data_IF_785078876043
#
_entry.id   IF_785078876043
#
_cell.length_a   1.000
_cell.length_b   1.000
_cell.length_c   1.000
_cell.angle_alpha   90.00
_cell.angle_beta   90.00
_cell.angle_gamma   90.00
#
_symmetry.space_group_name_H-M   'P 1'
#
loop_
_entity.id
_entity.type
_entity.pdbx_description
1 polymer ?
#
# COMPACT_ATOMS: atom_id res chain seq x y z
N UNK A 1 9.75 21.11 -0.65
CA UNK A 1 8.96 20.07 -0.95
C UNK A 1 8.26 19.80 -2.56
N UNK A 2 7.78 18.98 -3.26
CA UNK A 2 7.27 19.16 -4.24
C UNK A 2 5.36 19.59 -3.70
N UNK A 3 5.34 20.11 -5.18
CA UNK A 3 3.63 20.38 -5.46
C UNK A 3 2.83 19.39 -5.62
N UNK A 4 1.67 18.56 -4.40
CA UNK A 4 0.91 17.33 -4.39
C UNK A 4 -0.09 17.80 -5.69
N UNK A 5 -0.45 18.87 -6.32
CA UNK A 5 -1.04 19.04 -7.67
C UNK A 5 -0.48 19.92 -8.20
N UNK A 6 -1.07 19.77 -9.28
CA UNK A 6 -0.46 20.94 -10.82
C UNK A 6 -1.69 21.15 -10.93
N UNK A 7 -1.97 22.76 -11.97
CA UNK A 7 -3.14 23.08 -12.41
C UNK A 7 -2.59 23.08 -14.13
N UNK A 8 -3.64 22.52 -14.71
CA UNK A 8 -3.62 23.26 -16.04
C UNK A 8 -4.69 23.57 -16.81
N UNK A 9 -4.60 24.19 -17.89
CA UNK A 9 -5.92 24.47 -18.65
C UNK A 9 -6.35 23.85 -19.68
N UNK A 10 -7.70 22.85 -19.61
CA UNK A 10 -8.15 22.09 -20.20
C UNK A 10 -9.46 22.16 -20.98
N UNK A 11 -9.32 22.08 -21.95
CA UNK A 11 -10.63 21.91 -23.26
C UNK A 11 -11.79 20.86 -23.02
N UNK A 12 -12.43 21.45 -22.04
CA UNK A 12 -13.87 20.71 -21.66
C UNK A 12 -14.77 20.65 -22.64
N UNK A 13 -15.11 19.39 -23.21
CA UNK A 13 -16.83 19.10 -23.53
C UNK A 13 -17.55 18.78 -22.70
N UNK A 14 -19.20 19.47 -22.78
CA UNK A 14 -19.94 19.21 -22.22
C UNK A 14 -21.14 19.97 -22.88
N UNK A 15 -22.29 19.35 -22.32
CA UNK A 15 -23.98 19.42 -23.45
C UNK A 15 -23.04 20.46 -24.56
N UNK A 16 -22.98 19.22 -25.27
CA UNK A 16 -22.60 19.72 -27.04
C UNK A 16 -21.59 20.68 -27.53
N UNK A 17 -20.80 21.72 -26.16
CA UNK A 17 -20.28 22.93 -26.31
C UNK A 17 -18.51 22.20 -25.72
N UNK A 18 -17.67 23.39 -26.20
CA UNK A 18 -15.92 22.96 -25.78
C UNK A 18 -16.27 24.35 -25.03
N UNK A 19 -15.64 24.13 -23.75
CA UNK A 19 -14.96 25.56 -22.81
C UNK A 19 -13.32 25.64 -22.40
N UNK A 20 -12.95 26.71 -22.13
CA UNK A 20 -11.71 26.25 -21.60
C UNK A 20 -11.73 26.65 -20.03
N UNK A 21 -11.08 25.58 -19.33
CA UNK A 21 -11.22 25.99 -17.65
C UNK A 21 -10.03 25.90 -17.18
N UNK A 22 -10.01 25.75 -15.76
CA UNK A 22 -8.58 25.35 -15.10
C UNK A 22 -8.68 24.29 -14.32
N UNK A 23 -8.10 23.07 -14.74
CA UNK A 23 -8.12 21.82 -13.93
C UNK A 23 -7.38 22.09 -12.99
N UNK A 24 -7.60 20.36 -11.67
CA UNK A 24 -6.33 20.41 -10.80
C UNK A 24 -5.99 18.67 -11.16
N UNK A 25 -4.49 18.49 -11.44
CA UNK A 25 -4.35 16.95 -11.74
C UNK A 25 -3.46 16.82 -10.65
N UNK A 26 -3.40 15.79 -9.79
CA UNK A 26 -2.83 14.66 -8.79
C UNK A 26 -1.23 15.15 -9.59
N UNK A 27 -0.03 15.64 -9.05
CA UNK A 27 0.86 15.58 -8.93
C UNK A 27 1.85 14.21 -9.51
N UNK A 28 2.90 14.05 -10.29
CA UNK A 28 3.47 12.99 -10.70
C UNK A 28 5.07 13.06 -10.95
N UNK A 29 6.09 12.55 -10.33
CA UNK A 29 7.15 12.94 -9.93
C UNK A 29 8.30 12.03 -9.85
N UNK A 30 9.48 11.70 -10.67
CA UNK A 30 10.47 10.41 -9.63
C UNK A 30 10.54 10.67 -8.28
N UNK A 31 10.80 9.71 -7.83
CA UNK A 31 11.59 9.73 -6.38
C UNK A 31 12.37 8.44 -6.73
N UNK A 32 14.35 8.73 -6.45
CA UNK A 32 14.99 7.70 -6.06
C UNK A 32 14.76 7.42 -4.51
N UNK A 33 14.76 6.50 -4.33
CA UNK A 33 15.14 5.58 -3.21
C UNK A 33 16.66 5.08 -2.87
N UNK A 34 17.88 5.58 -2.06
CA UNK A 34 18.78 5.48 -1.45
C UNK A 34 18.98 4.41 -0.40
N UNK A 35 19.82 3.77 -0.49
CA UNK A 35 20.19 3.35 0.81
C UNK A 35 22.33 3.47 1.35
N UNK A 36 22.42 4.11 2.55
CA UNK A 36 23.64 4.51 2.54
C UNK A 36 24.16 4.94 1.23
N UNK A 37 23.94 5.87 0.57
CA UNK A 37 24.00 6.87 -0.17
C UNK A 37 24.01 5.68 -1.85
N UNK A 38 23.89 4.77 -2.02
CA UNK A 38 24.11 3.91 -3.17
C UNK A 38 22.55 3.55 -3.73
N UNK A 39 22.31 4.25 -4.94
CA UNK A 39 21.10 4.08 -5.24
C UNK A 39 20.27 2.47 -5.27
N UNK A 40 19.14 2.55 -4.69
CA UNK A 40 18.09 1.03 -4.64
C UNK A 40 17.19 1.33 -6.12
N UNK A 41 16.70 2.35 -5.79
CA UNK A 41 15.31 2.15 -7.16
C UNK A 41 14.82 3.94 -7.08
N UNK A 42 13.84 3.70 -8.44
CA UNK A 42 13.40 5.16 -8.83
C UNK A 42 11.76 4.39 -8.97
N UNK A 43 11.10 5.01 -8.42
CA UNK A 43 9.57 4.87 -8.49
C UNK A 43 8.80 6.94 -8.75
N UNK A 44 7.48 6.43 -9.64
CA UNK A 44 6.45 7.21 -9.85
C UNK A 44 6.01 7.61 -8.99
N UNK A 45 5.70 8.70 -7.80
CA UNK A 45 5.15 8.95 -6.42
C UNK A 45 3.99 10.24 -7.12
N UNK A 46 3.07 10.56 -6.01
CA UNK A 46 2.86 11.83 -5.86
C UNK A 46 3.64 12.52 -4.54
N UNK A 47 4.53 13.80 -4.72
CA UNK A 47 4.51 14.13 -3.51
C UNK A 47 4.47 14.16 -2.41
N UNK A 48 4.94 14.19 -1.24
CA UNK A 48 4.65 14.10 0.17
C UNK A 48 4.74 12.58 0.98
N UNK A 49 4.74 12.62 2.08
CA UNK A 49 5.34 11.78 3.16
C UNK A 49 6.66 10.19 2.24
N UNK A 50 7.60 11.42 1.48
CA UNK A 50 8.43 10.64 1.17
C UNK A 50 9.44 9.32 1.80
N UNK A 51 9.28 9.80 3.37
CA UNK A 51 10.15 9.48 4.08
C UNK A 51 9.10 7.62 4.38
N UNK A 52 7.87 8.22 4.35
CA UNK A 52 6.98 7.04 4.42
C UNK A 52 7.42 6.18 3.83
N UNK A 53 6.92 6.44 2.34
CA UNK A 53 7.14 5.90 0.95
C UNK A 53 8.66 5.45 1.06
N UNK A 54 9.90 5.77 1.33
CA UNK A 54 11.41 5.38 1.41
C UNK A 54 11.67 4.05 2.55
N UNK A 55 10.86 4.07 3.58
CA UNK A 55 11.40 2.98 4.77
C UNK A 55 10.06 2.09 4.82
N UNK A 56 8.58 2.34 4.31
CA UNK A 56 7.68 1.41 3.59
C UNK A 56 8.02 0.65 2.71
N UNK A 57 8.80 0.69 1.47
CA UNK A 57 9.22 0.18 0.56
C UNK A 57 10.59 -0.42 0.82
N UNK A 58 11.72 -0.67 1.92
CA UNK A 58 12.38 -1.24 2.53
C UNK A 58 11.32 -2.25 3.39
N UNK A 59 10.66 -2.15 4.60
CA UNK A 59 10.11 -3.09 5.09
C UNK A 59 9.22 -4.37 3.94
N UNK A 60 8.86 -3.25 2.77
CA UNK A 60 7.88 -4.48 1.94
C UNK A 60 8.90 -5.72 0.99
N UNK A 61 10.46 -5.42 1.11
CA UNK A 61 11.23 -5.98 0.49
C UNK A 61 11.95 -6.38 1.66
N UNK A 62 11.38 -6.45 3.11
CA UNK A 62 12.19 -7.30 4.02
C UNK A 62 13.94 -7.02 4.34
N UNK A 63 14.21 -5.04 3.99
CA UNK A 63 15.48 -5.16 5.05
C UNK A 63 14.88 -4.20 6.18
N UNK A 64 13.76 -4.14 6.53
CA UNK A 64 13.38 -3.07 7.49
C UNK A 64 12.63 -3.96 8.04
N UNK A 65 12.73 -4.03 9.73
CA UNK A 65 11.42 -4.63 10.97
C UNK A 65 10.89 -3.58 11.76
N UNK A 66 12.09 -2.75 12.21
CA UNK A 66 11.49 -2.28 13.41
C UNK A 66 12.72 -0.53 13.25
N UNK A 67 11.94 0.40 13.98
CA UNK A 67 12.58 1.65 13.93
C UNK A 67 13.53 2.04 13.62
N UNK A 68 14.49 1.28 15.22
CA UNK A 68 15.96 1.35 15.21
C UNK A 68 16.49 1.05 13.96
N UNK A 69 16.31 0.02 13.38
CA UNK A 69 17.11 -0.09 12.51
C UNK A 69 17.25 0.71 11.51
N UNK A 70 16.98 2.00 11.61
CA UNK A 70 16.83 3.33 10.70
C UNK A 70 17.41 4.32 11.71
N UNK A 71 18.83 4.54 11.37
CA UNK A 71 19.83 5.63 11.58
C UNK A 71 18.99 7.34 11.39
N UNK A 72 19.11 7.20 10.21
CA UNK A 72 18.38 8.82 9.37
C UNK A 72 18.07 8.53 8.14
N UNK A 73 17.02 9.11 7.81
CA UNK A 73 16.20 9.75 6.54
C UNK A 73 16.78 11.02 6.24
N UNK A 74 16.70 11.35 4.99
CA UNK A 74 16.99 12.94 4.31
C UNK A 74 16.60 12.61 3.04
N UNK A 75 16.68 13.94 2.24
CA UNK A 75 16.67 14.32 1.28
C UNK A 75 18.22 14.62 0.64
N UNK A 76 18.42 13.84 -0.62
CA UNK A 76 19.75 14.20 -0.82
C UNK A 76 19.55 15.70 -1.71
N UNK A 77 20.49 16.25 -2.33
CA UNK A 77 20.72 17.52 -3.58
C UNK A 77 20.26 16.72 -4.96
N UNK A 78 19.13 16.68 -5.37
CA UNK A 78 19.27 16.62 -6.61
C UNK A 78 19.27 17.97 -7.24
N UNK A 79 20.28 18.15 -8.36
CA UNK A 79 20.24 19.49 -8.86
C UNK A 79 19.40 19.93 -9.80
N UNK A 80 18.68 20.94 -9.54
CA UNK A 80 17.85 21.42 -10.91
C UNK A 80 18.70 22.46 -11.70
N UNK A 81 18.73 22.52 -13.00
CA UNK A 81 19.71 23.71 -13.41
C UNK A 81 20.07 24.66 -13.15
N UNK A 82 19.15 25.41 -12.31
CA UNK A 82 19.71 26.64 -11.29
C UNK A 82 19.79 26.45 -9.79
N UNK A 83 20.31 24.90 -10.11
CA UNK A 83 20.99 24.43 -8.64
C UNK A 83 20.22 24.59 -7.86
N UNK A 84 18.63 24.56 -7.83
CA UNK A 84 17.90 24.11 -6.34
C UNK A 84 17.74 22.74 -6.50
N UNK A 85 17.17 22.10 -4.88
CA UNK A 85 16.97 20.88 -4.81
C UNK A 85 15.83 20.64 -5.08
N UNK A 86 15.74 19.14 -5.84
CA UNK A 86 14.88 18.82 -6.54
C UNK A 86 13.56 17.90 -5.74
N UNK A 87 14.28 17.88 -4.44
CA UNK A 87 13.50 16.91 -3.51
C UNK A 87 13.14 15.50 -4.02
N UNK A 88 13.81 15.19 -4.60
CA UNK A 88 13.57 13.70 -5.48
C UNK A 88 14.69 12.19 -5.82
N UNK A 89 15.29 12.74 -4.45
CA UNK A 89 16.03 11.57 -4.06
C UNK A 89 16.12 11.68 -2.54
N UNK A 90 15.85 10.27 -2.14
CA UNK A 90 16.25 10.08 -0.46
C UNK A 90 16.55 8.79 -0.63
N UNK A 91 17.71 9.69 0.75
CA UNK A 91 18.66 8.28 1.34
C UNK A 91 18.48 7.69 2.64
N UNK A 92 18.23 6.94 2.83
CA UNK A 92 17.82 5.75 4.12
C UNK A 92 19.23 5.04 4.71
N UNK A 93 19.76 5.50 5.47
CA UNK A 93 20.96 5.55 6.40
C UNK A 93 20.32 4.36 7.43
N UNK A 94 21.44 3.02 7.43
CA UNK A 94 20.30 1.84 8.22
C UNK A 94 21.37 2.17 9.52
N UNK A 95 21.09 1.71 10.73
CA UNK A 95 21.81 1.70 12.06
C UNK A 95 22.72 0.43 11.95
N UNK A 96 24.24 0.33 12.35
CA UNK A 96 25.15 -0.51 12.95
C UNK A 96 24.51 -1.77 12.84
N UNK A 97 25.13 -2.62 12.06
CA UNK A 97 24.75 -4.20 11.91
C UNK A 97 23.40 -4.46 11.22
N UNK A 98 22.89 -3.93 10.99
CA UNK A 98 21.76 -4.31 9.70
C UNK A 98 22.45 -4.56 8.35
N UNK A 99 21.79 -5.60 7.56
CA UNK A 99 22.19 -5.83 6.83
C UNK A 99 21.74 -4.90 5.71
N UNK A 100 23.09 -4.40 4.48
CA UNK A 100 22.05 -3.57 3.05
C UNK A 100 21.63 -4.45 2.28
N UNK A 101 20.89 -3.93 1.49
CA UNK A 101 20.02 -5.07 0.34
C UNK A 101 20.68 -5.50 -0.49
N UNK A 102 20.56 -6.91 -0.86
CA UNK A 102 21.34 -7.64 -1.69
C UNK A 102 21.35 -6.86 -3.10
N UNK A 103 22.48 -7.00 -3.72
CA UNK A 103 22.61 -6.22 -4.97
C UNK A 103 22.13 -6.74 -6.14
N UNK A 104 21.11 -7.82 -5.83
CA UNK A 104 19.77 -8.62 -6.78
C UNK A 104 18.84 -7.86 -6.67
N UNK A 105 18.32 -7.27 -5.67
CA UNK A 105 17.66 -6.20 -5.36
C UNK A 105 17.29 -5.15 -6.34
N UNK A 106 18.45 -4.25 -6.34
CA UNK A 106 19.14 -3.49 -7.83
C UNK A 106 18.67 -3.81 -8.86
N UNK A 107 18.93 -5.30 -9.61
CA UNK A 107 18.07 -5.71 -10.79
C UNK A 107 16.78 -5.49 -11.17
N UNK A 108 16.08 -6.16 -9.76
CA UNK A 108 14.68 -6.55 -9.89
C UNK A 108 13.68 -5.34 -9.98
N UNK A 109 14.24 -3.88 -9.69
CA UNK A 109 13.48 -2.83 -9.65
C UNK A 109 13.31 -2.02 -10.93
N UNK A 110 14.35 -2.29 -11.74
CA UNK A 110 14.35 -1.62 -13.08
C UNK A 110 13.08 -2.35 -14.02
N UNK A 111 12.71 -3.52 -13.63
CA UNK A 111 11.64 -4.21 -14.36
C UNK A 111 10.40 -3.80 -13.28
N UNK A 112 9.51 -2.86 -14.44
CA UNK A 112 8.34 -2.72 -14.46
C UNK A 112 7.26 -3.94 -14.28
N UNK A 113 6.64 -4.19 -12.95
CA UNK A 113 5.34 -4.82 -12.93
C UNK A 113 4.69 -5.97 -13.57
N UNK A 114 5.87 -6.64 -14.78
CA UNK A 114 5.29 -7.87 -15.42
C UNK A 114 6.40 -9.09 -15.44
N UNK A 115 7.30 -8.76 -15.22
CA UNK A 115 8.62 -9.81 -15.34
C UNK A 115 8.10 -10.84 -14.30
N UNK A 116 7.49 -12.32 -15.04
CA UNK A 116 7.61 -13.33 -14.69
C UNK A 116 8.84 -14.29 -13.43
N UNK A 117 8.78 -13.82 -12.52
CA UNK A 117 8.68 -14.65 -11.13
C UNK A 117 7.80 -16.24 -11.38
N UNK A 118 8.51 -17.28 -11.39
CA UNK A 118 7.68 -17.97 -11.51
C UNK A 118 6.63 -17.97 -9.86
N UNK A 119 5.44 -18.12 -9.65
CA UNK A 119 4.70 -17.40 -9.09
C UNK A 119 4.86 -18.67 -7.88
N UNK A 120 5.37 -19.63 -7.22
CA UNK A 120 5.81 -20.27 -6.61
C UNK A 120 7.10 -20.23 -5.57
N UNK A 121 8.15 -19.49 -6.61
CA UNK A 121 9.43 -18.81 -6.31
C UNK A 121 9.12 -17.55 -5.58
N UNK A 122 8.18 -17.19 -5.69
CA UNK A 122 7.54 -15.52 -5.04
C UNK A 122 6.97 -15.73 -4.03
N UNK A 123 6.15 -16.77 -4.01
CA UNK A 123 5.12 -17.31 -2.49
C UNK A 123 6.48 -17.41 -1.68
N UNK A 124 7.34 -18.40 -1.53
CA UNK A 124 8.06 -19.02 -0.85
C UNK A 124 9.50 -17.77 -0.47
N UNK A 125 9.55 -17.08 -1.27
CA UNK A 125 10.20 -16.07 -1.17
C UNK A 125 9.60 -14.84 0.36
N UNK A 126 8.23 -14.66 -0.12
CA UNK A 126 7.31 -13.41 0.72
C UNK A 126 7.62 -14.65 2.24
N UNK A 127 7.48 -15.84 2.34
CA UNK A 127 7.47 -17.19 3.95
C UNK A 127 8.30 -16.95 4.54
N UNK A 128 9.85 -16.81 3.45
CA UNK A 128 11.19 -17.09 4.19
C UNK A 128 11.53 -15.49 4.56
N UNK A 129 11.04 -14.26 3.97
CA UNK A 129 11.41 -13.24 4.40
C UNK A 129 10.43 -12.48 5.20
N UNK A 130 9.09 -12.41 5.52
CA UNK A 130 8.76 -12.60 6.03
C UNK A 130 9.13 -12.70 8.28
N UNK A 131 9.00 -11.52 8.64
CA UNK A 131 9.50 -11.18 9.77
C UNK A 131 8.38 -11.98 11.67
N UNK A 132 7.01 -11.54 10.78
CA UNK A 132 5.65 -11.82 11.44
C UNK A 132 4.88 -12.89 10.74
N UNK A 133 4.35 -13.63 11.53
CA UNK A 133 2.83 -14.54 11.12
C UNK A 133 1.73 -13.46 11.64
N UNK A 134 0.98 -13.64 10.37
CA UNK A 134 -0.06 -13.08 10.63
C UNK A 134 -1.46 -14.14 10.86
N UNK A 135 -1.44 -15.58 10.30
CA UNK A 135 -2.04 -16.62 10.60
C UNK A 135 -2.74 -16.77 12.03
N UNK A 136 -1.92 -16.65 13.54
CA UNK A 136 -2.45 -15.94 14.68
C UNK A 136 -2.85 -15.16 14.81
N UNK A 137 -2.84 -14.27 14.53
CA UNK A 137 -3.58 -12.47 14.92
C UNK A 137 -4.61 -13.02 15.12
N UNK A 138 -5.30 -12.22 16.38
CA UNK A 138 -6.80 -12.51 17.03
C UNK A 138 -7.87 -11.53 16.52
N UNK A 139 -6.93 -10.73 15.57
CA UNK A 139 -8.48 -9.72 14.95
C UNK A 139 -9.65 -10.37 14.36
N UNK A 140 -10.50 -9.70 14.67
CA UNK A 140 -12.01 -10.21 14.78
C UNK A 140 -12.71 -9.07 14.20
N UNK A 141 -13.50 -9.00 13.40
CA UNK A 141 -14.30 -7.54 12.69
C UNK A 141 -16.09 -8.42 12.46
N UNK A 142 -17.10 -7.34 11.60
CA UNK A 142 -17.49 -7.66 11.35
C UNK A 142 -18.34 -7.54 10.10
N UNK A 143 -18.69 -8.38 9.24
CA UNK A 143 -19.30 -7.20 7.86
C UNK A 143 -19.98 -6.32 7.79
N UNK A 144 -20.11 -5.51 8.76
CA UNK A 144 -21.27 -4.18 8.87
C UNK A 144 -19.97 -3.31 8.77
N UNK A 145 -18.87 -3.67 10.01
CA UNK A 145 -17.72 -2.85 9.63
C UNK A 145 -16.93 -2.71 8.77
N UNK A 146 -16.96 -4.11 7.92
CA UNK A 146 -15.65 -3.97 6.37
C UNK A 146 -16.77 -2.99 5.86
N UNK A 147 -18.06 -3.35 5.63
CA UNK A 147 -19.07 -2.90 4.55
C UNK A 147 -18.97 -0.93 4.62
N UNK A 148 -18.34 -0.73 5.76
CA UNK A 148 -17.86 0.65 5.81
C UNK A 148 -16.78 1.53 5.62
N UNK A 149 -15.89 0.54 5.32
CA UNK A 149 -14.36 1.19 4.86
C UNK A 149 -14.44 1.51 4.18
N UNK A 150 -15.08 1.13 2.57
CA UNK A 150 -14.88 2.12 1.57
C UNK A 150 -15.50 3.92 1.31
N UNK A 151 -16.22 3.60 2.09
CA UNK A 151 -16.86 5.09 2.47
C UNK A 151 -15.76 6.33 3.53
N UNK A 152 -15.73 5.27 4.43
CA UNK A 152 -14.36 6.69 5.48
C UNK A 152 -13.38 6.47 4.88
N UNK A 153 -12.42 5.64 3.97
CA UNK A 153 -11.29 5.91 3.16
C UNK A 153 -11.59 7.12 2.28
N UNK A 154 -12.68 6.76 1.30
CA UNK A 154 -13.15 8.03 0.39
C UNK A 154 -13.27 9.48 1.05
N UNK A 155 -13.97 9.60 2.26
CA UNK A 155 -14.68 10.72 2.74
C UNK A 155 -13.19 11.52 3.20
N UNK A 156 -11.97 10.32 3.60
CA UNK A 156 -10.56 10.93 3.94
C UNK A 156 -9.59 10.93 3.15
N UNK A 157 -10.15 11.18 1.67
CA UNK A 157 -8.98 10.95 0.38
C UNK A 157 -9.41 12.76 0.08
N UNK A 158 -8.46 13.45 0.74
CA UNK A 158 -8.65 15.31 -0.11
C UNK A 158 -8.02 15.54 -1.03
N UNK A 159 -6.63 14.79 -1.41
CA UNK A 159 -6.25 15.06 -2.88
C UNK A 159 -7.03 14.41 -3.98
N UNK A 160 -7.77 13.67 -3.71
CA UNK A 160 -8.48 12.55 -5.00
C UNK A 160 -9.52 12.99 -4.77
N UNK A 161 -9.99 14.05 -3.82
CA UNK A 161 -11.23 15.03 -4.23
C UNK A 161 -11.15 16.14 -5.31
N UNK A 162 -9.88 16.60 -5.05
CA UNK A 162 -9.84 18.06 -5.56
C UNK A 162 -9.09 17.00 -7.02
N UNK A 163 -9.06 16.21 -7.58
CA UNK A 163 -8.10 15.77 -8.77
C UNK A 163 -8.33 14.85 -9.33
N UNK A 164 -9.40 13.46 -8.73
CA UNK A 164 -9.76 12.34 -9.09
C UNK A 164 -8.81 11.57 -9.44
N UNK A 165 -7.72 11.66 -9.49
CA UNK A 165 -6.21 11.43 -9.69
C UNK A 165 -5.03 9.81 -9.17
N UNK A 166 -5.90 9.71 -7.93
CA UNK A 166 -5.24 9.11 -6.64
C UNK A 166 -5.58 7.60 -6.40
N UNK A 167 -4.47 6.62 -6.06
CA UNK A 167 -4.98 5.53 -5.14
C UNK A 167 -4.80 6.06 -3.88
N UNK A 168 -6.05 5.34 -2.54
CA UNK A 168 -5.37 5.26 -1.18
C UNK A 168 -5.63 4.03 -0.80
N UNK A 169 -4.38 4.23 0.19
CA UNK A 169 -4.60 2.88 1.26
C UNK A 169 -4.91 3.31 2.64
N UNK A 170 -5.83 2.80 3.31
CA UNK A 170 -6.14 3.33 4.83
C UNK A 170 -6.11 2.36 5.63
N UNK A 171 -5.24 2.37 6.98
CA UNK A 171 -5.16 1.21 8.13
C UNK A 171 -6.36 1.54 9.34
N UNK A 172 -6.98 0.74 9.27
CA UNK A 172 -8.26 1.07 10.06
C UNK A 172 -7.93 -0.06 11.52
N UNK A 173 -8.87 -0.06 12.69
CA UNK A 173 -8.96 -0.37 13.56
C UNK A 173 -9.74 -1.95 13.56
N UNK A 174 -9.94 -2.85 14.08
CA UNK A 174 -10.98 -3.94 14.06
C UNK A 174 -12.42 -3.40 13.83
N UNK A 175 -12.33 -2.36 14.64
CA UNK A 175 -14.18 -1.62 14.69
C UNK A 175 -14.24 -0.68 13.52
N UNK A 176 -12.77 -0.47 12.63
CA UNK A 176 -13.40 0.13 11.30
C UNK A 176 -12.93 2.01 11.85
N UNK A 177 -12.16 2.36 12.54
CA UNK A 177 -11.42 3.58 12.94
C UNK A 177 -9.88 3.57 11.87
N UNK A 178 -10.15 4.94 11.43
CA UNK A 178 -9.24 5.30 10.53
C UNK A 178 -8.64 5.58 11.58
N UNK A 179 -6.82 4.70 11.26
CA UNK A 179 -5.76 5.07 12.01
C UNK A 179 -4.75 6.02 11.06
N UNK A 180 -4.39 5.56 9.93
CA UNK A 180 -3.76 6.41 8.93
C UNK A 180 -4.44 6.25 7.21
N UNK A 181 -4.51 7.31 6.62
CA UNK A 181 -4.52 7.33 5.67
C UNK A 181 -3.37 7.76 4.24
N UNK A 182 -3.08 7.21 3.36
CA UNK A 182 -2.03 7.83 2.11
C UNK A 182 -2.41 7.60 1.32
N UNK A 183 -2.69 8.60 -0.18
CA UNK A 183 -2.86 9.13 -1.63
C UNK A 183 -1.38 8.74 -2.19
N UNK A 184 -1.54 8.09 -3.13
CA UNK A 184 -0.24 8.25 -3.98
C UNK A 184 -0.70 7.67 -5.70
N UNK A 185 -0.43 8.42 -6.73
CA UNK A 185 -0.76 8.26 -7.70
C UNK A 185 -0.06 6.35 -8.45
N UNK A 186 0.61 5.95 -7.19
CA UNK A 186 0.86 4.18 -7.35
C UNK A 186 0.08 3.92 -5.98
N UNK A 187 -0.82 2.58 -6.75
CA UNK A 187 -1.50 1.98 -5.59
C UNK A 187 -0.65 1.33 -4.36
N UNK A 188 0.75 0.77 -5.21
CA UNK A 188 1.75 0.20 -4.14
C UNK A 188 2.12 1.25 -3.18
N UNK A 189 2.51 2.19 -3.95
CA UNK A 189 3.33 3.25 -2.75
C UNK A 189 2.26 4.12 -2.04
N UNK A 190 1.02 3.92 -2.25
CA UNK A 190 0.38 3.96 -0.80
C UNK A 190 0.06 3.05 -0.06
N UNK A 191 0.66 1.75 -0.03
CA UNK A 191 0.26 1.12 0.78
C UNK A 191 2.10 1.19 1.79
N UNK A 192 3.18 1.12 0.76
CA UNK A 192 4.87 1.47 1.48
C UNK A 192 4.51 2.95 2.52
N UNK A 193 3.74 3.91 2.01
CA UNK A 193 3.53 5.30 3.34
C UNK A 193 2.66 4.97 3.92
N UNK A 194 1.38 4.46 4.08
CA UNK A 194 1.17 3.20 5.22
C UNK A 194 2.22 3.14 6.41
N UNK A 195 2.65 1.47 5.10
CA UNK A 195 3.71 0.65 6.25
C UNK A 195 5.34 1.46 6.86
N UNK A 196 5.41 2.72 5.94
CA UNK A 196 6.67 3.26 6.08
C UNK A 196 5.91 4.38 7.09
N UNK A 197 5.11 4.77 7.16
CA UNK A 197 4.37 5.57 8.53
C UNK A 197 4.25 5.04 9.68
N UNK A 198 3.63 3.79 9.88
CA UNK A 198 3.82 3.06 11.10
C UNK A 198 5.51 2.46 11.46
N UNK A 199 5.90 1.54 10.53
CA UNK A 199 7.56 1.52 10.99
C UNK A 199 8.55 2.88 11.72
N UNK A 200 8.21 4.23 11.15
CA UNK A 200 8.19 5.21 12.15
C UNK A 200 7.86 5.60 12.94
N UNK A 201 6.26 4.95 13.29
CA UNK A 201 6.36 5.65 15.06
C UNK A 201 6.40 4.09 16.02
N UNK A 202 6.95 3.06 15.18
CA UNK A 202 7.09 1.83 16.37
C UNK A 202 6.41 1.13 16.07
N UNK A 203 5.07 1.04 15.40
CA UNK A 203 3.84 0.55 15.28
C UNK A 203 3.57 -0.83 14.98
N UNK A 204 4.82 -1.50 14.07
CA UNK A 204 5.25 -2.82 13.43
C UNK A 204 5.04 -4.18 14.36
N UNK A 205 4.72 -4.96 14.57
CA UNK A 205 3.94 -5.59 13.18
C UNK A 205 2.48 -4.98 13.35
N UNK A 206 1.97 -4.68 12.38
CA UNK A 206 0.13 -4.05 12.44
C UNK A 206 -0.95 -5.10 12.90
N UNK A 207 -0.45 -5.77 14.35
CA UNK A 207 -1.74 -6.78 14.78
C UNK A 207 -2.97 -5.84 14.90
N UNK A 208 -4.41 -6.97 14.70
CA UNK A 208 -5.80 -6.12 15.17
C UNK A 208 -5.59 -5.31 13.88
N UNK A 209 -5.47 -5.18 12.87
CA UNK A 209 -5.66 -3.92 11.87
C UNK A 209 -6.14 -4.72 10.33
N UNK A 210 -6.85 -3.76 9.73
CA UNK A 210 -7.45 -3.94 8.49
C UNK A 210 -6.83 -3.14 7.39
N UNK A 211 -5.67 -3.05 6.30
CA UNK A 211 -5.75 -2.62 5.42
C UNK A 211 -6.88 -2.45 4.55
N UNK A 212 -7.45 -1.22 4.02
CA UNK A 212 -8.60 -1.19 3.35
C UNK A 212 -7.76 0.16 1.70
N UNK A 213 -7.53 -0.60 0.44
CA UNK A 213 -6.94 0.06 -0.39
C UNK A 213 -8.31 -0.01 -1.50
N UNK A 214 -8.28 1.31 -2.33
CA UNK A 214 -9.17 1.65 -3.19
C UNK A 214 -8.94 0.90 -4.24
N UNK A 215 -8.02 0.29 -4.68
CA UNK A 215 -7.63 -0.62 -5.84
C UNK A 215 -8.01 -1.88 -5.65
N UNK A 216 -7.31 -2.92 -6.68
CA UNK A 216 -7.40 -4.45 -6.77
C UNK A 216 -6.20 -4.64 -5.83
N UNK A 217 -6.17 -6.02 -5.32
CA UNK A 217 -5.61 -6.54 -4.62
C UNK A 217 -4.70 -6.99 -5.77
N UNK A 218 -3.42 -7.21 -5.76
CA UNK A 218 -2.31 -7.75 -6.46
C UNK A 218 -1.27 -8.78 -5.45
N UNK A 219 -0.76 -9.33 -5.85
CA UNK A 219 0.44 -10.24 -4.81
C UNK A 219 1.23 -9.39 -4.37
N UNK A 220 1.61 -8.39 -4.86
CA UNK A 220 2.40 -7.37 -4.05
C UNK A 220 1.96 -6.47 -3.08
N UNK A 221 0.81 -6.17 -3.05
CA UNK A 221 -0.05 -5.88 -2.25
C UNK A 221 -0.33 -6.19 -0.63
N UNK A 222 -0.85 -7.90 -1.40
CA UNK A 222 -0.71 -8.85 -0.14
C UNK A 222 0.78 -9.12 0.38
N UNK A 223 2.03 -9.40 -0.55
CA UNK A 223 3.06 -9.13 0.24
C UNK A 223 3.13 -7.83 0.75
N UNK A 224 2.86 -7.03 0.60
CA UNK A 224 3.11 -5.68 1.32
C UNK A 224 2.70 -5.81 2.89
N UNK A 225 0.91 -6.38 3.31
CA UNK A 225 0.42 -6.82 4.17
C UNK A 225 0.76 -7.59 4.85
N UNK A 226 1.41 -8.86 4.34
CA UNK A 226 2.18 -9.78 5.43
C UNK A 226 3.53 -9.26 6.14
N UNK A 227 4.06 -8.26 4.98
CA UNK A 227 5.82 -8.28 5.40
C UNK A 227 5.96 -6.96 7.28
N UNK A 228 4.35 -5.97 6.68
CA UNK A 228 4.05 -5.26 7.78
C UNK A 228 3.37 -5.85 8.92
N UNK A 229 2.68 -7.11 8.97
CA UNK A 229 2.21 -8.39 10.01
C UNK A 229 0.65 -7.68 10.07
N UNK A 230 0.09 -7.56 9.21
CA UNK A 230 -1.48 -6.70 8.62
C UNK A 230 -1.76 -8.35 8.71
N UNK A 231 -3.08 -8.68 9.36
CA UNK A 231 -3.74 -10.12 9.12
C UNK A 231 -4.87 -9.80 8.00
N UNK A 232 -5.21 -8.81 7.49
CA UNK A 232 -6.33 -8.32 7.01
C UNK A 232 -6.35 -7.82 5.70
N UNK A 233 -6.77 -7.33 4.60
CA UNK A 233 -6.56 -7.00 3.46
C UNK A 233 -7.85 -6.91 2.90
N UNK A 234 -8.10 -5.60 2.66
CA UNK A 234 -9.88 -5.59 1.91
C UNK A 234 -9.56 -4.49 0.57
N UNK A 235 -10.23 -5.00 -0.47
CA UNK A 235 -10.12 -4.11 -1.68
C UNK A 235 -11.17 -4.03 -2.06
N UNK A 236 -11.65 -2.56 -3.08
CA UNK A 236 -13.05 -1.96 -3.83
C UNK A 236 -12.81 -3.07 -4.93
N UNK A 237 -11.79 -3.81 -5.01
CA UNK A 237 -12.16 -4.28 -6.69
C UNK A 237 -11.40 -5.73 -6.37
N UNK A 238 -11.31 -6.65 -7.39
CA UNK A 238 -11.20 -8.01 -7.35
C UNK A 238 -9.50 -8.08 -7.13
N UNK A 239 -9.11 -9.22 -6.54
CA UNK A 239 -8.05 -9.74 -6.01
C UNK A 239 -7.42 -10.21 -7.77
N UNK A 240 -6.20 -10.50 -7.65
CA UNK A 240 -5.67 -11.81 -8.34
C UNK A 240 -5.49 -12.86 -8.17
N UNK A 241 -5.43 -13.80 -8.78
CA UNK A 241 -5.58 -15.47 -8.65
C UNK A 241 -3.83 -15.56 -7.43
N UNK A 242 -2.88 -15.26 -8.02
CA UNK A 242 -1.76 -15.01 -7.31
C UNK A 242 -1.41 -14.47 -5.67
N UNK A 243 -2.40 -13.37 -5.54
CA UNK A 243 -2.60 -12.42 -4.65
C UNK A 243 -3.70 -13.41 -3.49
N UNK A 244 -4.36 -14.24 -4.47
CA UNK A 244 -5.66 -15.22 -3.11
C UNK A 244 -4.73 -16.31 -2.78
N UNK A 245 -3.71 -17.00 -3.73
CA UNK A 245 -2.55 -17.70 -3.24
C UNK A 245 -2.31 -17.77 -2.10
N UNK A 246 -1.45 -15.93 -1.83
CA UNK A 246 -0.02 -15.72 -0.99
C UNK A 246 -1.27 -15.90 0.08
N UNK A 247 -2.03 -15.08 0.20
CA UNK A 247 -3.27 -14.56 1.10
C UNK A 247 -3.99 -16.53 1.88
N UNK A 248 -4.09 -17.06 1.64
CA UNK A 248 -4.63 -18.01 2.11
C UNK A 248 -2.85 -19.38 2.26
N UNK A 249 -1.69 -18.93 2.05
CA UNK A 249 -0.50 -19.88 2.35
C UNK A 249 -0.11 -19.13 3.32
N UNK A 250 -0.62 -17.53 3.61
CA UNK A 250 0.01 -16.41 4.94
C UNK A 250 -1.02 -16.86 6.23
N UNK A 251 -1.95 -17.30 5.62
CA UNK A 251 -2.99 -16.92 6.81
C UNK A 251 -3.54 -15.68 7.03
N UNK A 252 -3.29 -14.52 5.64
CA UNK A 252 -4.14 -13.58 6.27
C UNK A 252 -5.44 -13.56 5.18
N UNK A 253 -6.55 -12.68 5.55
CA UNK A 253 -7.84 -12.67 5.64
C UNK A 253 -7.97 -11.72 4.16
N UNK A 254 -8.21 -12.20 3.15
CA UNK A 254 -8.30 -10.99 1.88
C UNK A 254 -9.90 -11.05 1.34
N UNK A 255 -10.30 -9.96 1.56
CA UNK A 255 -11.73 -9.20 0.77
C UNK A 255 -11.42 -8.48 -0.38
N UNK A 256 -12.12 -8.86 -1.16
CA UNK A 256 -12.46 -7.77 -2.50
C UNK A 256 -13.88 -7.41 -2.69
N UNK A 257 -14.05 -6.83 -3.89
CA UNK A 257 -14.95 -6.26 -4.04
C UNK A 257 -15.88 -5.59 -3.52
N UNK A 258 -15.56 -5.12 -2.22
CA UNK A 258 -15.93 -4.47 -1.14
C UNK A 258 -16.69 -3.22 -1.30
N UNK A 259 -17.97 -3.10 -1.71
CA UNK A 259 -18.54 -2.40 -2.26
C UNK A 259 -20.27 -2.34 -1.59
N UNK A 260 -20.04 -0.94 -1.30
CA UNK A 260 -22.49 -1.41 0.01
C UNK A 260 -22.26 -2.35 1.10
N UNK A 261 -23.05 -2.82 0.89
CA UNK A 261 -23.25 -4.04 1.46
C UNK A 261 -23.15 -5.83 0.68
N UNK A 262 -21.78 -5.05 -0.05
CA UNK A 262 -21.22 -6.82 -0.84
C UNK A 262 -19.81 -6.24 -1.04
N UNK A 263 -19.33 -7.63 -0.28
CA UNK A 263 -17.94 -8.48 -0.35
C UNK A 263 -17.55 -9.74 -0.85
N UNK A 264 -16.41 -10.09 -1.50
CA UNK A 264 -16.11 -11.56 -1.54
C UNK A 264 -14.79 -12.24 -0.61
N UNK A 265 -15.50 -12.38 0.16
CA UNK A 265 -13.93 -13.11 1.27
C UNK A 265 -13.56 -14.91 0.30
N UNK A 266 -12.12 -14.40 0.24
CA UNK A 266 -11.21 -15.19 -0.84
C UNK A 266 -10.45 -16.19 0.45
N UNK A 267 -9.81 -15.80 1.77
CA UNK A 267 -9.13 -16.58 2.65
C UNK A 267 -9.28 -15.84 3.99
N UNK A 268 -9.56 -16.92 5.06
CA UNK A 268 -9.47 -16.24 6.66
C UNK A 268 -11.05 -15.91 6.82
N UNK A 269 -12.35 -16.36 6.18
CA UNK A 269 -13.38 -16.34 7.13
C UNK A 269 -13.39 -16.62 8.91
N UNK A 270 -12.70 -17.10 9.43
CA UNK A 270 -12.48 -17.21 10.70
C UNK A 270 -12.43 -15.89 11.33
N UNK A 271 -12.14 -15.30 10.75
CA UNK A 271 -11.82 -13.42 11.50
C UNK A 271 -12.99 -12.94 11.51
N UNK A 272 -14.23 -13.41 10.28
CA UNK A 272 -15.72 -12.49 10.42
C UNK A 272 -16.56 -13.03 11.67
N UNK A 273 -16.81 -12.11 12.47
CA UNK A 273 -17.55 -12.43 13.23
C UNK A 273 -18.92 -13.08 12.21
N UNK A 274 -20.29 -13.98 12.77
CA UNK A 274 -21.34 -14.16 12.20
C UNK A 274 -22.37 -12.58 12.86
N UNK A 275 -22.91 -12.24 11.44
CA UNK A 275 -24.06 -11.08 11.93
C UNK A 275 -24.97 -11.96 12.72
N UNK A 276 -25.28 -11.62 13.99
CA UNK A 276 -26.83 -11.75 15.18
C UNK A 276 -27.53 -12.15 14.13
N UNK A 277 -28.37 -13.40 13.97
CA UNK A 277 -29.41 -13.68 13.44
C UNK A 277 -29.44 -13.99 11.79
N UNK A 278 -28.40 -14.51 11.18
CA UNK A 278 -27.98 -14.86 10.18
C UNK A 278 -27.40 -15.93 10.39
N UNK A 279 -28.17 -17.46 10.24
CA UNK A 279 -27.95 -18.62 10.28
C UNK A 279 -26.97 -19.26 9.16
N UNK A 280 -25.65 -19.63 9.65
CA UNK A 280 -24.47 -20.08 8.70
C UNK A 280 -24.33 -20.41 7.90
N UNK A 281 -23.81 -19.95 6.88
CA UNK A 281 -23.33 -19.83 5.76
C UNK A 281 -23.11 -21.33 5.34
N UNK A 282 -24.45 -21.54 4.54
CA UNK A 282 -24.86 -22.65 3.99
C UNK A 282 -23.85 -22.59 2.60
N UNK A 283 -23.10 -23.20 2.41
CA UNK A 283 -22.23 -23.74 0.98
C UNK A 283 -23.21 -23.78 -0.02
N UNK A 284 -23.05 -23.07 -1.26
CA UNK A 284 -23.72 -22.78 -2.14
C UNK A 284 -23.56 -24.31 -2.56
N UNK A 285 -24.61 -24.60 -3.65
CA UNK A 285 -23.84 -26.22 -4.44
C UNK A 285 -23.06 -25.84 -5.18
N UNK A 286 -21.95 -26.67 -5.59
CA UNK A 286 -20.97 -25.84 -6.52
C UNK A 286 -21.75 -26.80 -7.68
N UNK A 287 -22.21 -26.34 -8.84
CA UNK A 287 -22.43 -26.74 -9.95
C UNK A 287 -21.44 -26.68 -10.64
#
# INVERSE_FOLDING_TARGET
MGRVTARRRVLRFRDGAFSERPDTLAAEEPMEIRVGGRPLTVTMRTPGDDFDLAVGFLVSEGVLHHADQVAGIRYCAGATADGGNTYNVVDVALAPGVAAPDASLERNFYTTSSCGLCGKASLDAVRTTAAWTVAEDPLRTTPEVLSALPDRLRAAQRVFEATGGLHAAGLFSADGELLVLREDVGRHNAVDKVVGHALREGLLPLRETILMVSGRASFELVQKAVMAGIPMLAAVSAPSSLAADLAAESGLTLVGFLRGTSMNVYTGTERLQPVPGTDRLQPAPVG
#
